data_IF_435772431799
#
_entry.id   IF_435772431799
#
_cell.length_a   1.000
_cell.length_b   1.000
_cell.length_c   1.000
_cell.angle_alpha   90.00
_cell.angle_beta   90.00
_cell.angle_gamma   90.00
#
_symmetry.space_group_name_H-M   'P 1'
#
loop_
_entity.id
_entity.type
_entity.pdbx_description
1 polymer ?
#
# COMPACT_ATOMS: atom_id res chain seq x y z
N UNK A 1 -7.37 2.14 -21.85
CA UNK A 1 -8.84 1.83 -20.88
C UNK A 1 -9.58 1.38 -22.27
N UNK A 2 -10.26 0.12 -22.26
CA UNK A 2 -11.26 -0.13 -23.55
C UNK A 2 -12.39 0.14 -23.17
N UNK A 3 -12.94 0.37 -24.25
CA UNK A 3 -14.20 1.25 -24.40
C UNK A 3 -15.23 0.52 -24.03
N UNK A 4 -16.25 1.08 -23.45
CA UNK A 4 -17.43 0.82 -23.17
C UNK A 4 -18.33 -0.31 -24.44
N UNK A 5 -18.57 -1.35 -24.34
CA UNK A 5 -19.20 -1.44 -25.55
C UNK A 5 -20.74 -0.42 -26.00
N UNK A 6 -20.96 -0.44 -27.44
CA UNK A 6 -22.02 0.50 -27.70
C UNK A 6 -23.33 0.23 -26.49
N UNK A 7 -23.66 -1.47 -27.15
CA UNK A 7 -24.96 -2.11 -26.02
C UNK A 7 -25.12 -2.08 -24.79
N UNK A 8 -23.86 -1.59 -24.19
CA UNK A 8 -23.88 -1.16 -22.64
C UNK A 8 -24.54 0.08 -22.73
N UNK A 9 -23.78 1.34 -23.27
CA UNK A 9 -24.57 2.54 -23.78
C UNK A 9 -25.69 2.70 -23.91
N UNK A 10 -26.59 2.19 -24.65
CA UNK A 10 -27.91 2.22 -25.49
C UNK A 10 -28.73 1.56 -23.94
N UNK A 11 -28.00 0.08 -23.79
CA UNK A 11 -29.10 0.08 -22.07
C UNK A 11 -28.77 0.64 -21.26
N UNK A 12 -28.02 1.74 -20.86
CA UNK A 12 -28.07 2.37 -20.04
C UNK A 12 -28.76 3.89 -20.27
N UNK A 13 -29.20 4.10 -21.32
CA UNK A 13 -29.57 5.37 -22.33
C UNK A 13 -30.91 4.51 -21.70
N UNK A 14 -31.89 3.65 -22.41
CA UNK A 14 -33.08 3.07 -22.14
C UNK A 14 -33.55 2.50 -21.03
N UNK A 15 -32.96 2.66 -20.00
CA UNK A 15 -33.23 1.86 -18.49
C UNK A 15 -33.83 2.63 -17.82
N UNK A 16 -35.00 2.17 -17.94
CA UNK A 16 -36.08 2.23 -16.95
C UNK A 16 -36.16 1.58 -14.95
N UNK A 17 -36.09 2.77 -14.23
CA UNK A 17 -35.99 2.21 -12.94
C UNK A 17 -37.37 1.37 -12.45
N UNK A 18 -36.97 0.71 -11.59
CA UNK A 18 -38.48 -0.32 -11.02
C UNK A 18 -38.80 0.97 -10.31
N UNK A 19 -40.26 0.51 -10.04
CA UNK A 19 -41.27 1.65 -9.01
C UNK A 19 -40.82 1.75 -7.84
N UNK A 20 -40.94 3.18 -7.45
CA UNK A 20 -40.23 3.64 -6.28
C UNK A 20 -38.41 3.90 -6.26
N UNK A 21 -38.18 3.95 -7.38
CA UNK A 21 -36.36 4.28 -7.68
C UNK A 21 -35.89 4.80 -8.46
N UNK A 22 -35.38 6.52 -8.36
CA UNK A 22 -35.46 7.09 -9.31
C UNK A 22 -33.91 6.88 -10.16
N UNK A 23 -33.76 7.17 -11.10
CA UNK A 23 -32.24 7.40 -11.81
C UNK A 23 -31.34 8.29 -11.24
N UNK A 24 -29.99 8.04 -11.01
CA UNK A 24 -28.65 9.33 -10.51
C UNK A 24 -28.29 9.40 -11.60
N UNK A 25 -27.64 10.43 -12.62
CA UNK A 25 -27.31 10.38 -13.54
C UNK A 25 -26.34 10.77 -13.13
N UNK A 26 -25.03 10.01 -13.87
CA UNK A 26 -23.40 10.46 -13.18
C UNK A 26 -23.02 11.99 -14.82
N UNK A 27 -22.39 12.55 -13.10
CA UNK A 27 -22.20 13.63 -13.41
C UNK A 27 -20.95 13.94 -14.68
N UNK A 28 -20.77 15.32 -15.28
CA UNK A 28 -19.96 14.88 -15.87
C UNK A 28 -18.33 15.46 -14.84
N UNK A 29 -17.75 14.59 -15.72
CA UNK A 29 -16.00 14.67 -15.39
C UNK A 29 -16.23 13.77 -14.03
N UNK A 30 -17.06 12.97 -13.91
CA UNK A 30 -16.91 11.84 -12.40
C UNK A 30 -16.31 10.64 -12.86
N UNK A 31 -15.24 10.82 -12.60
CA UNK A 31 -14.20 9.41 -12.64
C UNK A 31 -14.93 8.29 -11.99
N UNK A 32 -15.54 6.99 -12.66
CA UNK A 32 -16.63 6.01 -12.07
C UNK A 32 -16.70 4.59 -13.06
N UNK A 33 -15.99 4.03 -13.02
CA UNK A 33 -15.69 2.83 -13.39
C UNK A 33 -17.56 1.84 -13.43
N UNK A 34 -17.65 1.99 -12.48
CA UNK A 34 -19.22 1.64 -12.13
C UNK A 34 -20.49 2.21 -12.98
N UNK A 35 -20.15 3.49 -13.00
CA UNK A 35 -21.47 3.93 -13.95
C UNK A 35 -21.24 3.70 -15.34
N UNK A 36 -19.82 3.23 -15.84
CA UNK A 36 -19.79 3.26 -17.54
C UNK A 36 -20.32 2.02 -17.37
N UNK A 37 -21.19 1.27 -16.78
CA UNK A 37 -21.50 -0.51 -16.78
C UNK A 37 -22.61 -0.40 -16.44
N UNK A 38 -23.14 1.05 -15.97
CA UNK A 38 -24.39 0.43 -14.94
C UNK A 38 -25.04 1.54 -14.66
N UNK A 39 -26.25 1.72 -14.02
CA UNK A 39 -26.53 3.33 -13.52
C UNK A 39 -26.92 3.25 -11.69
N UNK A 40 -26.94 4.18 -11.09
CA UNK A 40 -26.71 4.54 -10.13
C UNK A 40 -28.65 4.85 -9.62
N UNK A 41 -29.32 4.18 -8.57
CA UNK A 41 -30.33 4.39 -8.56
C UNK A 41 -30.75 4.84 -7.22
N UNK A 42 -31.74 5.66 -6.82
CA UNK A 42 -31.80 5.73 -5.35
C UNK A 42 -33.60 5.74 -4.88
N UNK A 43 -33.72 5.03 -3.42
CA UNK A 43 -34.97 5.46 -3.03
C UNK A 43 -34.95 5.82 -1.48
N UNK A 44 -36.69 6.14 -1.08
CA UNK A 44 -36.73 6.61 0.07
C UNK A 44 -37.08 4.77 1.00
N UNK A 45 -36.73 4.43 1.80
CA UNK A 45 -36.97 3.58 2.43
C UNK A 45 -36.73 3.94 4.15
N UNK A 46 -37.82 3.40 5.05
CA UNK A 46 -37.69 3.76 6.41
C UNK A 46 -37.39 5.11 6.49
N UNK A 47 -37.59 6.04 5.94
CA UNK A 47 -36.89 7.84 5.58
C UNK A 47 -35.24 7.78 6.13
N UNK A 48 -34.52 6.72 5.24
CA UNK A 48 -33.86 6.49 4.76
C UNK A 48 -33.05 7.04 3.66
N UNK A 49 -32.30 7.52 2.86
CA UNK A 49 -32.03 7.68 1.37
C UNK A 49 -30.95 5.85 1.17
N UNK A 50 -31.81 5.05 0.38
CA UNK A 50 -31.17 4.06 -0.18
C UNK A 50 -30.61 4.59 -1.24
N UNK A 51 -29.34 4.09 -1.73
CA UNK A 51 -28.46 4.29 -3.02
C UNK A 51 -28.01 2.98 -3.42
N UNK A 52 -28.22 2.34 -4.49
CA UNK A 52 -28.14 1.32 -5.10
C UNK A 52 -27.38 1.19 -6.44
N UNK A 53 -26.74 0.42 -7.19
CA UNK A 53 -26.69 0.38 -8.38
C UNK A 53 -26.68 -1.19 -9.36
N UNK A 54 -26.91 -0.78 -10.59
CA UNK A 54 -27.87 -1.59 -10.93
C UNK A 54 -26.65 -2.43 -12.64
N UNK A 55 -26.74 -3.12 -12.45
CA UNK A 55 -25.08 -3.53 -13.79
C UNK A 55 -25.95 -4.22 -14.86
N UNK A 56 -25.71 -3.26 -16.16
CA UNK A 56 -25.95 -3.40 -17.61
C UNK A 56 -25.23 -3.73 -18.61
N UNK A 57 -24.06 -4.45 -17.67
CA UNK A 57 -23.00 -4.90 -18.67
C UNK A 57 -23.18 -6.32 -19.68
N UNK A 58 -24.06 -7.25 -19.08
CA UNK A 58 -24.14 -8.16 -19.69
C UNK A 58 -25.48 -8.64 -20.02
N UNK A 59 -26.93 -8.97 -21.00
CA UNK A 59 -27.96 -9.62 -21.20
C UNK A 59 -28.62 -10.38 -19.89
N UNK A 60 -27.73 -10.80 -18.96
CA UNK A 60 -28.22 -11.77 -17.90
C UNK A 60 -28.14 -10.75 -16.85
N UNK A 61 -27.17 -9.77 -16.01
CA UNK A 61 -27.53 -8.44 -15.86
C UNK A 61 -28.77 -8.15 -15.55
N UNK A 62 -28.65 -7.37 -16.95
CA UNK A 62 -29.76 -6.58 -17.54
C UNK A 62 -31.45 -7.65 -17.00
N UNK A 63 -31.37 -8.62 -17.00
CA UNK A 63 -32.74 -9.15 -16.88
C UNK A 63 -32.96 -9.38 -15.48
N UNK A 64 -31.83 -9.54 -14.47
CA UNK A 64 -31.64 -10.27 -13.07
C UNK A 64 -32.03 -8.46 -12.81
N UNK A 65 -31.72 -7.73 -12.86
CA UNK A 65 -31.77 -6.06 -12.23
C UNK A 65 -31.83 -6.29 -11.25
N UNK A 66 -30.35 -6.94 -10.85
CA UNK A 66 -30.17 -6.88 -9.13
C UNK A 66 -29.50 -5.72 -8.47
N UNK A 67 -30.18 -4.96 -7.87
CA UNK A 67 -29.60 -3.86 -6.85
C UNK A 67 -28.74 -3.86 -5.74
N UNK A 68 -27.39 -3.95 -6.34
CA UNK A 68 -26.60 -3.40 -5.21
C UNK A 68 -26.34 -2.47 -4.61
N UNK A 69 -26.55 -2.85 -3.01
CA UNK A 69 -26.21 -1.02 -2.32
C UNK A 69 -24.93 -0.58 -2.27
N UNK A 70 -25.22 0.49 -2.49
CA UNK A 70 -23.71 1.36 -2.08
C UNK A 70 -23.87 2.02 -0.99
N UNK A 71 -22.24 1.34 0.24
CA UNK A 71 -22.50 1.80 1.52
C UNK A 71 -21.62 2.90 1.69
N UNK A 72 -21.81 4.47 0.76
CA UNK A 72 -20.73 5.15 0.51
C UNK A 72 -19.46 4.86 -0.19
N UNK A 73 -18.94 3.42 -0.61
CA UNK A 73 -18.03 3.20 -1.06
C UNK A 73 -18.49 2.22 -2.26
N UNK A 74 -17.98 1.93 -3.70
CA UNK A 74 -18.39 0.61 -4.53
C UNK A 74 -17.58 -0.30 -4.53
N UNK A 75 -17.35 -1.00 -3.52
CA UNK A 75 -16.17 -2.40 -3.65
C UNK A 75 -16.95 -3.61 -4.08
N UNK A 76 -18.41 -3.57 -3.61
CA UNK A 76 -19.63 -4.37 -3.97
C UNK A 76 -19.48 -4.61 -5.60
N UNK A 77 -19.52 -3.11 -6.07
CA UNK A 77 -19.99 -3.24 -7.72
C UNK A 77 -18.74 -3.54 -8.31
N UNK A 78 -17.43 -2.75 -7.74
CA UNK A 78 -16.44 -3.03 -8.70
C UNK A 78 -15.71 -4.57 -8.45
N UNK A 79 -16.35 -5.52 -7.39
CA UNK A 79 -16.00 -6.68 -7.53
C UNK A 79 -16.99 -7.37 -8.88
N UNK A 80 -18.16 -7.18 -8.26
CA UNK A 80 -19.01 -7.77 -9.17
C UNK A 80 -18.86 -7.68 -11.21
N UNK A 81 -18.56 -6.34 -11.20
CA UNK A 81 -18.09 -6.17 -12.54
C UNK A 81 -16.08 -7.22 -12.50
N UNK A 82 -15.72 -7.70 -11.78
CA UNK A 82 -14.38 -7.84 -11.74
C UNK A 82 -14.72 -9.65 -12.67
N UNK A 83 -15.68 -10.20 -11.07
CA UNK A 83 -15.98 -11.31 -11.24
C UNK A 83 -16.70 -12.02 -12.30
N UNK A 84 -17.72 -10.76 -13.28
CA UNK A 84 -18.69 -11.74 -13.88
C UNK A 84 -18.10 -10.90 -15.40
N UNK A 85 -17.73 -9.57 -15.14
CA UNK A 85 -17.52 -9.03 -16.23
C UNK A 85 -15.62 -8.82 -16.94
N UNK A 86 -15.04 -9.51 -16.04
CA UNK A 86 -13.43 -9.04 -15.87
C UNK A 86 -13.13 -7.92 -16.31
N UNK A 87 -13.75 -6.81 -15.66
CA UNK A 87 -13.50 -6.08 -15.29
C UNK A 87 -13.02 -5.27 -14.15
N UNK A 88 -11.68 -4.52 -14.41
CA UNK A 88 -11.30 -3.88 -12.96
C UNK A 88 -11.18 -2.25 -13.75
N UNK A 89 -10.44 -1.64 -12.50
CA UNK A 89 -10.29 -0.20 -12.49
C UNK A 89 -8.75 -0.30 -12.94
N UNK A 90 -8.41 0.90 -13.72
CA UNK A 90 -7.07 1.33 -13.93
C UNK A 90 -6.48 1.00 -12.41
N UNK A 91 -6.63 1.76 -11.23
CA UNK A 91 -6.28 1.56 -9.71
C UNK A 91 -5.85 -0.09 -9.15
N UNK A 92 -6.78 -0.85 -9.91
CA UNK A 92 -7.16 -1.71 -9.24
C UNK A 92 -5.81 -2.81 -10.15
N UNK A 93 -5.85 -2.57 -11.55
CA UNK A 93 -4.91 -3.45 -12.34
C UNK A 93 -3.42 -2.81 -11.62
N UNK A 94 -3.19 -1.61 -11.44
CA UNK A 94 -1.61 -0.87 -11.05
C UNK A 94 -1.74 -1.53 -10.25
N UNK A 95 -2.22 -1.59 -9.16
CA UNK A 95 -2.09 -2.21 -7.56
C UNK A 95 -1.65 -3.66 -7.78
N UNK A 96 -2.37 -4.78 -8.80
CA UNK A 96 -2.47 -5.86 -9.08
C UNK A 96 -0.75 -6.70 -9.33
N UNK A 97 -0.05 -5.32 -10.48
CA UNK A 97 0.95 -5.36 -11.02
C UNK A 97 2.21 -5.16 -10.18
N UNK A 98 1.69 -4.35 -8.53
CA UNK A 98 2.67 -4.22 -7.56
C UNK A 98 2.69 -5.22 -6.77
N UNK A 99 1.81 -6.20 -6.83
CA UNK A 99 1.98 -7.22 -5.84
C UNK A 99 2.84 -8.26 -6.38
N UNK A 100 3.99 -7.93 -5.67
CA UNK A 100 5.32 -8.72 -5.89
C UNK A 100 5.01 -10.21 -5.17
N UNK A 101 5.36 -11.10 -5.41
CA UNK A 101 5.30 -12.77 -5.10
C UNK A 101 6.02 -12.60 -3.50
N UNK A 102 5.84 -13.79 -2.65
CA UNK A 102 6.94 -13.94 -1.73
C UNK A 102 8.11 -14.19 -2.21
N UNK A 103 8.32 -15.22 -3.48
CA UNK A 103 9.23 -16.22 -3.30
C UNK A 103 9.84 -15.05 -4.60
N UNK A 104 9.40 -13.94 -5.40
CA UNK A 104 10.21 -13.37 -6.39
C UNK A 104 11.05 -12.09 -5.19
N UNK A 105 9.95 -11.55 -3.91
CA UNK A 105 11.11 -10.79 -3.15
C UNK A 105 11.90 -11.58 -2.28
N UNK A 106 11.89 -12.88 -2.08
CA UNK A 106 13.68 -13.74 -1.55
C UNK A 106 14.36 -14.13 -2.95
N UNK A 107 14.10 -14.36 -4.05
CA UNK A 107 14.95 -14.24 -5.17
C UNK A 107 15.38 -13.08 -5.55
N UNK A 108 14.66 -11.41 -5.47
CA UNK A 108 15.23 -10.24 -5.47
C UNK A 108 16.67 -9.96 -4.53
N UNK A 109 16.35 -10.34 -3.34
CA UNK A 109 17.03 -10.09 -2.22
C UNK A 109 18.33 -11.08 -2.18
N UNK A 110 18.28 -12.19 -2.66
CA UNK A 110 19.07 -13.34 -3.41
C UNK A 110 20.20 -12.64 -4.06
N UNK A 111 19.92 -12.07 -5.34
CA UNK A 111 20.54 -12.00 -6.22
C UNK A 111 21.16 -10.89 -6.12
N UNK A 112 20.65 -9.98 -5.24
CA UNK A 112 20.98 -8.72 -4.18
C UNK A 112 22.45 -8.89 -3.36
N UNK A 113 22.51 -10.28 -2.96
CA UNK A 113 23.17 -10.51 -2.02
C UNK A 113 24.56 -11.36 -2.93
N UNK A 114 24.15 -12.38 -3.90
CA UNK A 114 25.11 -12.97 -4.77
C UNK A 114 25.67 -12.38 -5.28
N UNK A 115 25.31 -10.61 -6.29
CA UNK A 115 25.58 -10.23 -7.13
C UNK A 115 27.14 -9.25 -6.74
N UNK A 116 27.41 -9.66 -5.30
CA UNK A 116 28.27 -8.73 -4.37
C UNK A 116 29.42 -9.75 -3.82
N UNK A 117 30.76 -9.26 -3.90
CA UNK A 117 31.26 -10.01 -3.26
C UNK A 117 31.83 -9.89 -1.42
N UNK A 118 30.34 -9.40 -1.43
CA UNK A 118 30.04 -9.24 0.24
C UNK A 118 29.16 -9.87 0.98
N UNK A 119 29.00 -11.74 0.02
CA UNK A 119 28.07 -12.54 0.83
C UNK A 119 28.11 -13.27 2.33
N UNK A 120 29.86 -12.92 2.46
CA UNK A 120 30.05 -12.94 4.16
C UNK A 120 29.89 -12.37 4.89
N UNK A 121 29.77 -10.71 4.74
CA UNK A 121 29.60 -9.66 4.84
C UNK A 121 27.98 -9.73 5.62
N UNK A 122 27.03 -9.83 4.63
CA UNK A 122 25.80 -9.73 4.52
C UNK A 122 25.65 -10.63 5.81
N UNK A 123 25.82 -11.77 5.32
CA UNK A 123 25.18 -12.61 6.30
C UNK A 123 25.25 -12.49 7.55
N UNK A 124 26.27 -12.12 8.54
CA UNK A 124 26.19 -12.23 10.02
C UNK A 124 24.73 -10.81 10.43
N UNK A 125 24.52 -10.02 9.35
CA UNK A 125 23.79 -8.65 9.39
C UNK A 125 22.39 -9.32 9.04
N UNK A 126 21.80 -10.40 8.02
CA UNK A 126 21.04 -11.13 7.66
C UNK A 126 20.24 -11.76 8.62
N UNK A 127 21.07 -12.75 9.96
CA UNK A 127 21.29 -13.08 11.13
C UNK A 127 20.76 -12.66 12.03
N UNK A 128 21.38 -11.29 12.26
CA UNK A 128 21.34 -10.32 13.34
C UNK A 128 20.00 -9.46 13.19
N UNK A 129 19.75 -9.21 12.49
CA UNK A 129 18.14 -8.76 11.39
C UNK A 129 16.96 -9.98 12.28
N UNK A 130 17.29 -10.92 11.98
CA UNK A 130 15.96 -12.73 12.39
C UNK A 130 16.38 -12.39 14.13
N UNK A 131 17.14 -12.08 14.71
CA UNK A 131 18.04 -12.31 16.25
C UNK A 131 17.09 -11.19 17.40
N UNK A 132 16.71 -9.81 16.41
CA UNK A 132 16.35 -8.81 16.66
C UNK A 132 14.94 -8.80 16.75
N UNK A 133 14.55 -9.29 15.72
CA UNK A 133 12.93 -9.35 15.54
C UNK A 133 11.98 -9.99 15.78
N UNK A 134 12.98 -11.38 16.35
CA UNK A 134 12.06 -12.40 17.09
C UNK A 134 12.38 -12.26 18.71
N UNK A 135 13.25 -11.10 19.03
CA UNK A 135 13.24 -10.84 20.62
C UNK A 135 12.56 -9.29 20.96
N UNK A 136 11.42 -8.62 19.53
CA UNK A 136 10.95 -7.67 20.05
C UNK A 136 9.60 -8.27 20.73
N UNK A 137 9.36 -7.40 22.17
CA UNK A 137 8.36 -7.54 22.96
C UNK A 137 7.09 -7.44 22.56
N UNK A 138 6.58 -7.31 21.29
CA UNK A 138 5.27 -6.98 20.24
C UNK A 138 5.47 -7.84 19.22
N UNK A 139 5.14 -8.98 19.33
CA UNK A 139 4.92 -10.09 18.22
C UNK A 139 3.62 -9.61 17.75
N UNK A 140 3.25 -9.01 17.01
CA UNK A 140 2.28 -8.15 16.23
C UNK A 140 1.93 -8.93 15.04
N UNK A 141 1.43 -10.06 15.36
CA UNK A 141 1.37 -10.75 14.26
C UNK A 141 3.10 -11.14 13.66
N UNK A 142 2.98 -12.34 12.70
CA UNK A 142 4.17 -13.33 12.07
C UNK A 142 4.61 -12.36 11.27
N UNK A 143 5.40 -11.13 11.10
CA UNK A 143 6.03 -10.26 9.95
C UNK A 143 6.19 -11.04 8.74
N UNK A 144 5.49 -10.61 7.37
CA UNK A 144 6.41 -11.60 6.13
C UNK A 144 7.79 -11.78 6.07
N UNK A 145 8.39 -10.05 6.33
CA UNK A 145 9.56 -9.98 6.40
C UNK A 145 10.55 -10.85 7.27
N UNK A 146 9.83 -10.77 8.63
CA UNK A 146 10.64 -12.29 9.41
C UNK A 146 10.56 -13.56 9.10
N UNK A 147 9.60 -13.83 8.35
CA UNK A 147 9.34 -15.46 7.75
C UNK A 147 10.11 -15.18 6.40
N UNK A 148 10.75 -14.28 6.04
CA UNK A 148 11.69 -14.04 4.42
C UNK A 148 13.08 -14.26 5.14
N UNK A 149 13.10 -13.71 6.59
CA UNK A 149 14.88 -13.52 7.27
C UNK A 149 14.51 -15.54 7.55
N UNK A 150 13.86 -15.67 7.86
CA UNK A 150 13.87 -16.94 8.29
C UNK A 150 14.32 -17.88 6.90
N UNK A 151 13.93 -18.12 5.86
CA UNK A 151 14.23 -18.69 4.93
C UNK A 151 15.50 -18.76 4.51
N UNK A 152 15.43 -17.57 4.54
CA UNK A 152 17.05 -17.01 4.08
C UNK A 152 18.01 -17.82 4.73
N UNK A 153 18.03 -17.86 6.53
CA UNK A 153 18.81 -18.35 6.78
C UNK A 153 19.01 -19.78 7.48
N UNK A 154 18.11 -20.26 6.92
CA UNK A 154 18.15 -21.48 6.49
C UNK A 154 19.18 -22.25 5.67
N UNK A 155 19.31 -21.68 4.22
CA UNK A 155 20.11 -21.76 3.02
C UNK A 155 21.67 -21.67 3.59
N UNK A 156 22.64 -22.93 3.21
CA UNK A 156 23.78 -22.40 4.07
C UNK A 156 25.28 -22.00 3.55
N UNK A 157 24.61 -21.06 2.01
CA UNK A 157 25.69 -19.63 2.05
C UNK A 157 25.17 -18.47 2.93
N UNK A 158 23.93 -18.63 3.60
CA UNK A 158 24.20 -17.65 4.47
C UNK A 158 24.08 -17.74 6.20
N UNK A 159 24.39 -19.27 6.26
CA UNK A 159 24.66 -19.65 7.69
C UNK A 159 26.09 -19.07 8.68
N UNK A 160 26.04 -17.86 9.10
CA UNK A 160 27.34 -17.62 9.83
C UNK A 160 27.44 -17.62 11.19
N UNK A 161 28.33 -17.89 11.86
CA UNK A 161 28.21 -18.27 13.04
C UNK A 161 28.54 -16.99 14.23
N UNK A 162 27.55 -16.87 15.02
CA UNK A 162 27.32 -15.57 15.32
C UNK A 162 27.47 -15.30 16.66
N UNK A 163 28.59 -14.61 17.32
CA UNK A 163 28.90 -14.02 19.00
C UNK A 163 27.85 -12.81 18.75
N UNK A 164 28.22 -12.34 20.13
CA UNK A 164 27.42 -11.06 21.04
C UNK A 164 28.18 -9.55 20.43
N UNK A 165 30.16 -9.94 19.96
CA UNK A 165 30.54 -8.84 19.29
C UNK A 165 30.16 -8.65 17.77
N UNK A 166 30.26 -9.75 17.00
CA UNK A 166 29.22 -9.40 15.61
C UNK A 166 27.82 -8.71 15.75
N UNK A 167 26.93 -9.59 16.45
CA UNK A 167 25.74 -8.94 16.51
C UNK A 167 25.83 -7.51 16.84
N UNK A 168 27.07 -6.71 18.15
CA UNK A 168 26.80 -5.64 18.47
C UNK A 168 27.36 -4.85 17.15
N UNK A 169 28.53 -5.19 16.65
CA UNK A 169 28.88 -4.28 14.89
C UNK A 169 27.90 -4.43 14.01
N UNK A 170 27.19 -5.19 13.88
CA UNK A 170 25.93 -5.92 12.76
C UNK A 170 24.86 -5.02 13.39
N UNK A 171 24.55 -4.46 14.48
CA UNK A 171 23.61 -3.97 15.24
C UNK A 171 23.69 -2.26 14.53
N UNK A 172 24.47 -1.72 14.74
CA UNK A 172 25.15 -0.47 14.32
C UNK A 172 25.20 -0.15 13.04
N UNK A 173 26.33 -0.96 12.35
CA UNK A 173 25.56 -1.17 10.85
C UNK A 173 24.55 -0.99 9.83
N UNK A 174 23.81 -1.94 10.63
CA UNK A 174 22.49 -2.22 10.21
C UNK A 174 21.86 -0.92 10.21
N UNK A 175 21.57 0.03 11.84
CA UNK A 175 21.49 1.43 12.14
C UNK A 175 21.78 2.43 11.14
N UNK A 176 22.86 2.09 11.38
CA UNK A 176 23.55 3.20 10.32
C UNK A 176 23.04 3.32 8.97
N UNK A 177 23.07 2.17 8.34
CA UNK A 177 22.96 1.91 6.79
C UNK A 177 21.27 2.10 6.89
N UNK A 178 20.52 1.99 7.59
CA UNK A 178 19.01 2.18 7.22
C UNK A 178 19.14 3.83 7.61
N UNK A 179 19.45 4.54 8.41
CA UNK A 179 19.62 5.45 8.49
C UNK A 179 19.49 6.75 7.07
N UNK A 180 21.01 6.29 6.76
CA UNK A 180 21.57 6.87 5.37
C UNK A 180 20.76 6.71 4.19
N UNK A 181 19.87 4.74 4.41
CA UNK A 181 18.95 5.13 3.43
C UNK A 181 17.64 5.92 3.51
N UNK A 182 16.92 5.78 4.23
CA UNK A 182 15.94 6.48 4.62
C UNK A 182 16.17 8.36 4.44
N UNK A 183 17.45 8.61 5.10
CA UNK A 183 17.88 10.36 4.16
C UNK A 183 17.86 10.14 2.80
N UNK A 184 18.45 9.25 2.16
CA UNK A 184 18.55 9.55 0.63
C UNK A 184 17.38 9.54 0.14
N UNK A 185 16.60 8.62 0.43
CA UNK A 185 14.97 8.49 -0.34
C UNK A 185 14.42 9.75 0.29
N UNK A 186 14.48 10.73 1.42
CA UNK A 186 13.82 11.61 1.81
C UNK A 186 13.94 13.12 0.96
N UNK A 187 15.49 12.54 0.60
CA UNK A 187 16.22 14.04 -0.10
C UNK A 187 16.05 13.93 -2.10
N UNK A 188 16.14 12.13 -2.14
CA UNK A 188 15.69 12.06 -3.74
C UNK A 188 14.21 12.37 -4.29
N UNK A 189 13.00 12.84 -3.03
CA UNK A 189 11.44 12.99 -3.64
C UNK A 189 11.13 13.72 -2.75
N UNK A 190 12.17 15.18 -2.96
CA UNK A 190 11.81 16.46 -2.67
C UNK A 190 10.86 16.84 -3.91
N UNK A 191 9.90 17.82 -3.83
CA UNK A 191 9.91 18.43 -5.31
C UNK A 191 10.49 19.78 -4.99
N UNK A 192 10.92 20.31 -5.90
CA UNK A 192 11.43 21.26 -6.05
C UNK A 192 10.19 22.63 -6.07
N UNK A 193 10.81 23.43 -5.55
CA UNK A 193 9.57 24.83 -4.61
C UNK A 193 8.50 24.21 -3.62
N UNK A 194 8.30 23.30 -3.33
CA UNK A 194 7.34 23.01 -2.43
C UNK A 194 8.08 22.59 -0.77
N UNK A 195 7.57 23.90 0.39
CA UNK A 195 8.53 23.46 1.51
C UNK A 195 8.16 21.79 2.00
N UNK A 196 9.33 21.12 2.32
CA UNK A 196 8.90 19.80 2.89
C UNK A 196 9.77 19.42 4.17
N UNK A 197 9.01 19.05 5.00
CA UNK A 197 9.21 18.79 6.41
C UNK A 197 9.74 17.15 6.71
N UNK A 198 10.38 17.17 6.81
CA UNK A 198 11.54 15.56 7.19
C UNK A 198 11.81 15.82 8.53
N UNK A 199 11.07 14.69 9.32
CA UNK A 199 11.86 14.39 10.62
C UNK A 199 11.91 12.97 11.17
N UNK A 200 13.35 12.81 11.04
CA UNK A 200 13.89 11.90 11.39
C UNK A 200 14.01 11.50 12.80
N UNK A 201 13.29 11.42 13.81
CA UNK A 201 13.70 11.39 15.34
C UNK A 201 14.19 10.36 15.76
N UNK A 202 15.20 10.76 16.29
CA UNK A 202 16.32 9.18 17.23
C UNK A 202 16.40 9.85 18.28
N UNK A 203 16.19 9.35 19.41
CA UNK A 203 16.35 9.01 20.95
C UNK A 203 17.33 8.02 21.24
N UNK A 204 18.23 8.70 22.09
CA UNK A 204 19.04 7.75 22.94
C UNK A 204 19.50 8.12 24.23
N UNK A 205 18.72 7.68 25.17
CA UNK A 205 19.45 7.35 26.67
C UNK A 205 18.82 6.39 27.38
N UNK A 206 19.10 5.88 27.89
CA UNK A 206 18.88 4.69 28.92
C UNK A 206 20.10 4.64 29.79
N UNK A 207 20.26 6.06 30.71
CA UNK A 207 21.17 5.86 32.15
C UNK A 207 19.86 6.36 33.24
N UNK A 208 19.16 5.74 33.34
CA UNK A 208 18.08 5.47 34.41
C UNK A 208 17.94 4.77 34.73
N UNK A 209 17.78 4.52 35.85
CA UNK A 209 17.80 5.10 36.35
C UNK A 209 18.98 5.64 38.15
N UNK A 210 19.74 7.14 38.10
CA UNK A 210 19.14 8.28 38.50
C UNK A 210 19.24 9.48 38.07
N UNK A 211 18.71 9.94 37.19
CA UNK A 211 18.67 11.65 36.60
C UNK A 211 18.57 11.70 35.35
N UNK A 212 17.01 12.11 35.53
CA UNK A 212 16.26 12.53 34.26
C UNK A 212 17.03 13.63 33.20
N UNK A 213 17.54 13.49 32.47
CA UNK A 213 17.55 13.92 31.25
C UNK A 213 16.53 14.51 29.83
N UNK A 214 15.63 14.67 29.74
CA UNK A 214 15.17 15.79 29.14
C UNK A 214 15.76 16.42 28.17
N UNK A 215 15.90 16.42 27.17
CA UNK A 215 16.45 17.12 25.99
C UNK A 215 15.47 17.22 24.55
N UNK A 216 15.17 18.32 24.60
CA UNK A 216 14.43 18.66 23.65
C UNK A 216 15.50 19.27 22.04
N UNK A 217 14.98 19.13 21.04
CA UNK A 217 15.77 19.81 20.23
C UNK A 217 14.69 19.93 18.82
N UNK A 218 14.10 21.15 18.28
CA UNK A 218 13.54 21.18 17.48
C UNK A 218 15.01 21.75 15.73
N UNK A 219 14.63 21.04 14.67
CA UNK A 219 15.09 21.60 13.81
C UNK A 219 14.36 22.57 12.73
N UNK A 220 14.07 23.89 12.75
CA UNK A 220 13.81 24.60 11.48
C UNK A 220 14.84 24.79 10.24
N UNK A 221 14.42 23.72 9.49
CA UNK A 221 14.72 25.24 7.96
C UNK A 221 13.68 25.65 7.73
N UNK A 222 13.83 26.94 8.45
CA UNK A 222 13.38 28.10 7.30
C UNK A 222 13.84 28.27 5.97
N UNK A 223 12.69 28.55 5.32
CA UNK A 223 12.26 29.05 3.86
C UNK A 223 13.79 29.73 3.63
N UNK A 224 14.51 29.80 2.69
CA UNK A 224 15.10 30.86 1.88
C UNK A 224 14.32 30.72 0.26
N UNK A 225 13.15 31.56 0.31
CA UNK A 225 12.50 31.52 -1.26
C UNK A 225 13.55 32.19 -1.70
N UNK A 226 14.41 32.50 -2.96
CA UNK A 226 15.41 33.44 -3.47
C UNK A 226 14.69 34.60 -4.39
N UNK A 227 13.06 34.91 -4.11
CA UNK A 227 12.66 35.32 -4.74
C UNK A 227 11.90 36.95 -3.68
N UNK A 228 12.81 37.12 -2.13
CA UNK A 228 12.87 38.38 -1.53
C UNK A 228 14.68 38.31 -0.73
N UNK A 229 15.05 39.13 -1.56
CA UNK A 229 15.42 40.28 -1.36
C UNK A 229 15.05 41.41 -2.67
#
# INVERSE_FOLDING_TARGET
MQAVPDFVTQAIRDFQPPAGFTIVPKLRGEPSLILDWGVRVKCMTDDKPYVGWICLGSRTCQRNAKIIQLFGNTSKATKHLADVHVRSSAKSDAEATRKCTRQQELDRVLDSIATTNDSRRKTPLIETLRIIRNNLPFRLGEYNETELLADLTVKPEFRATIDSQIVGRAIVELYASSKMRAIKLLVSNRITGVGSLAMVVDFLSCKTQPSVSIWYFEFSSSITNPNYI
#
